data_IF_589827058564
#
_entry.id   IF_589827058564
#
_cell.length_a   1.000
_cell.length_b   1.000
_cell.length_c   1.000
_cell.angle_alpha   90.00
_cell.angle_beta   90.00
_cell.angle_gamma   90.00
#
_symmetry.space_group_name_H-M   'P 1'
#
loop_
_entity.id
_entity.type
_entity.pdbx_description
1 polymer ?
#
# COMPACT_ATOMS: atom_id res chain seq x y z
N UNK A 1 -66.22 -49.73 -7.05
CA UNK A 1 -65.06 -50.32 -6.47
C UNK A 1 -64.01 -49.73 -6.96
N UNK A 2 -63.00 -49.19 -6.19
CA UNK A 2 -62.73 -48.79 -4.94
C UNK A 2 -62.11 -47.30 -4.86
N UNK A 3 -62.54 -46.40 -3.57
CA UNK A 3 -61.95 -45.22 -3.03
C UNK A 3 -60.72 -45.57 -2.95
N UNK A 4 -59.83 -44.72 -3.56
CA UNK A 4 -58.31 -44.67 -2.83
C UNK A 4 -58.21 -42.82 -2.53
N UNK A 5 -57.63 -43.15 -0.90
CA UNK A 5 -57.77 -42.09 -0.37
C UNK A 5 -56.72 -41.22 -0.66
N UNK A 6 -57.06 -40.04 -0.86
CA UNK A 6 -56.30 -38.54 -0.46
C UNK A 6 -55.85 -38.27 0.28
N UNK A 7 -55.24 -38.39 0.87
CA UNK A 7 -54.34 -38.19 2.50
C UNK A 7 -52.92 -38.91 2.10
N UNK A 8 -53.07 -39.82 1.21
CA UNK A 8 -51.44 -40.57 1.60
C UNK A 8 -50.38 -39.58 0.37
N UNK A 9 -51.08 -38.99 -0.40
CA UNK A 9 -50.40 -37.93 -1.59
C UNK A 9 -49.89 -36.87 -1.31
N UNK A 10 -50.07 -36.27 0.38
CA UNK A 10 -49.20 -34.99 0.87
C UNK A 10 -47.83 -35.01 1.65
N UNK A 11 -47.53 -36.48 1.75
CA UNK A 11 -46.29 -36.74 2.78
C UNK A 11 -45.24 -36.53 1.64
N UNK A 12 -45.39 -36.75 0.37
CA UNK A 12 -44.05 -36.99 -0.60
C UNK A 12 -43.91 -36.09 -1.45
N UNK A 13 -44.64 -34.90 -1.54
CA UNK A 13 -44.49 -33.59 -2.09
C UNK A 13 -43.65 -32.55 -0.85
N UNK A 14 -43.43 -32.78 -0.07
CA UNK A 14 -42.53 -32.03 1.24
C UNK A 14 -40.87 -32.48 1.39
N UNK A 15 -40.28 -33.27 0.65
CA UNK A 15 -38.81 -33.72 0.72
C UNK A 15 -38.27 -33.42 -0.73
N UNK A 16 -38.62 -32.53 -1.24
CA UNK A 16 -37.94 -31.46 -2.73
C UNK A 16 -37.38 -30.39 -2.86
N UNK A 17 -37.49 -29.60 -1.03
CA UNK A 17 -37.15 -28.14 -1.49
C UNK A 17 -36.23 -27.52 -0.15
N UNK A 18 -35.23 -28.09 -0.27
CA UNK A 18 -33.84 -27.90 0.49
C UNK A 18 -32.53 -28.60 -0.50
N UNK A 19 -32.79 -28.00 -1.61
CA UNK A 19 -31.31 -28.08 -2.21
C UNK A 19 -30.84 -27.00 -2.05
N UNK A 20 -30.18 -26.26 -0.73
CA UNK A 20 -29.23 -25.30 -1.04
C UNK A 20 -28.68 -25.23 -1.82
N UNK A 21 -28.64 -24.48 -2.96
CA UNK A 21 -26.82 -24.13 -3.80
C UNK A 21 -25.92 -23.45 -3.00
N UNK A 22 -25.23 -24.47 -2.27
CA UNK A 22 -23.99 -23.84 -1.89
C UNK A 22 -23.18 -23.53 -3.50
N UNK A 23 -23.07 -22.14 -3.18
CA UNK A 23 -22.52 -21.87 -4.81
C UNK A 23 -21.25 -23.02 -4.20
N UNK A 24 -20.74 -23.24 -5.07
CA UNK A 24 -19.37 -24.46 -5.18
C UNK A 24 -18.90 -23.53 -5.62
N UNK A 25 -17.62 -22.58 -4.91
CA UNK A 25 -16.07 -21.98 -5.74
C UNK A 25 -16.20 -22.95 -6.89
N UNK A 26 -16.08 -22.28 -7.94
CA UNK A 26 -15.61 -22.92 -9.41
C UNK A 26 -14.17 -22.85 -9.26
N UNK A 27 -13.94 -23.95 -9.20
CA UNK A 27 -12.25 -24.34 -8.83
C UNK A 27 -11.85 -23.12 -10.16
N UNK A 28 -10.81 -22.31 -10.23
CA UNK A 28 -10.36 -21.26 -10.60
C UNK A 28 -8.90 -22.00 -11.70
N UNK A 29 -9.32 -22.32 -12.61
CA UNK A 29 -8.47 -22.83 -13.71
C UNK A 29 -6.82 -23.07 -13.70
N UNK A 30 -6.10 -23.56 -12.95
CA UNK A 30 -4.86 -23.38 -12.67
C UNK A 30 -4.27 -22.75 -14.16
N UNK A 31 -3.84 -21.41 -13.75
CA UNK A 31 -3.41 -20.67 -15.00
C UNK A 31 -2.15 -20.97 -15.67
N UNK A 32 -2.17 -20.88 -16.47
CA UNK A 32 -0.92 -21.87 -17.46
C UNK A 32 0.00 -20.90 -17.15
N UNK A 33 1.10 -20.99 -16.77
CA UNK A 33 2.41 -20.37 -16.22
C UNK A 33 2.88 -20.36 -17.62
N UNK A 34 3.60 -18.99 -18.21
CA UNK A 34 4.08 -18.75 -19.52
C UNK A 34 3.37 -17.51 -20.69
N UNK A 35 2.58 -16.97 -19.84
CA UNK A 35 1.75 -15.98 -20.97
C UNK A 35 2.06 -14.59 -20.23
N UNK A 36 2.95 -14.07 -21.01
CA UNK A 36 3.34 -11.88 -20.24
C UNK A 36 2.33 -11.56 -20.25
N UNK A 37 2.30 -10.74 -19.36
CA UNK A 37 1.10 -10.15 -19.52
C UNK A 37 1.43 -8.36 -19.15
N UNK A 38 0.87 -7.92 -20.28
CA UNK A 38 1.14 -6.14 -20.20
C UNK A 38 0.49 -5.63 -19.33
N UNK A 39 0.70 -4.43 -18.58
CA UNK A 39 0.14 -3.76 -17.59
C UNK A 39 0.65 -2.32 -18.03
N UNK A 40 -0.83 -1.77 -18.15
CA UNK A 40 -0.52 0.05 -17.84
C UNK A 40 -0.97 0.39 -16.65
N UNK A 41 -0.73 1.35 -15.77
CA UNK A 41 -0.74 1.56 -14.68
C UNK A 41 -0.77 3.13 -14.65
N UNK A 42 -2.10 3.79 -14.81
CA UNK A 42 -1.92 5.51 -14.75
C UNK A 42 -2.19 5.97 -13.50
N UNK A 43 -1.06 6.84 -12.94
CA UNK A 43 -1.18 7.68 -11.85
C UNK A 43 -1.67 8.71 -11.66
N UNK A 44 -1.94 9.03 -12.87
CA UNK A 44 -1.92 10.66 -13.51
C UNK A 44 -0.75 11.34 -13.97
N UNK A 45 -1.22 12.39 -14.42
CA UNK A 45 0.07 13.05 -15.10
C UNK A 45 0.73 14.31 -13.61
N UNK A 46 -0.11 14.30 -13.08
CA UNK A 46 0.27 15.18 -11.31
C UNK A 46 0.17 13.92 -10.46
N UNK A 47 0.63 12.95 -11.17
CA UNK A 47 0.77 11.79 -10.00
C UNK A 47 -0.19 11.35 -8.79
N UNK A 48 -1.29 11.94 -8.91
CA UNK A 48 -2.19 12.29 -8.01
C UNK A 48 -3.15 11.00 -7.43
N UNK A 49 -2.88 9.89 -8.21
CA UNK A 49 -3.46 8.64 -7.88
C UNK A 49 -2.66 7.15 -7.34
N UNK A 50 -3.17 6.58 -6.36
CA UNK A 50 -2.73 5.34 -6.00
C UNK A 50 -2.61 4.11 -6.92
N UNK A 51 -2.53 3.31 -6.75
CA UNK A 51 -2.82 1.89 -7.50
C UNK A 51 -2.84 0.65 -6.73
N UNK A 52 -3.37 -0.64 -6.22
CA UNK A 52 -3.13 -1.42 -5.29
C UNK A 52 -3.60 -2.71 -6.69
N UNK A 53 -2.28 -3.15 -7.11
CA UNK A 53 -2.53 -4.16 -8.13
C UNK A 53 -1.74 -5.53 -7.68
N UNK A 54 -2.42 -6.69 -7.70
CA UNK A 54 -2.73 -7.89 -7.64
C UNK A 54 -2.26 -8.80 -9.33
N UNK A 55 -0.27 -9.21 -8.65
CA UNK A 55 -0.25 -10.16 -9.66
C UNK A 55 -0.57 -10.72 -9.88
N UNK A 56 -1.68 -11.40 -8.49
CA UNK A 56 -2.00 -13.15 -8.53
C UNK A 56 -3.07 -12.77 -9.75
N UNK A 57 -4.03 -11.77 -9.75
CA UNK A 57 -4.72 -11.53 -10.69
C UNK A 57 -4.77 -10.78 -11.87
N UNK A 58 -3.68 -9.95 -12.08
CA UNK A 58 -2.94 -9.23 -13.16
C UNK A 58 -3.79 -8.03 -13.26
N UNK A 59 -4.43 -7.43 -12.35
CA UNK A 59 -5.45 -6.01 -12.27
C UNK A 59 -5.30 -5.14 -11.45
N UNK A 60 -5.40 -3.94 -11.26
CA UNK A 60 -5.67 -3.24 -10.05
C UNK A 60 -6.52 -3.60 -9.30
N UNK A 61 -6.89 -3.68 -8.14
CA UNK A 61 -8.11 -4.38 -7.65
C UNK A 61 -8.74 -3.51 -6.51
N UNK A 62 -7.92 -2.11 -6.48
CA UNK A 62 -8.34 -0.79 -5.60
C UNK A 62 -7.52 0.42 -6.20
N UNK A 63 -8.09 1.78 -6.19
CA UNK A 63 -7.53 2.82 -6.52
C UNK A 63 -8.09 4.00 -5.81
N UNK A 64 -7.19 4.77 -5.36
CA UNK A 64 -7.55 6.00 -4.71
C UNK A 64 -6.68 7.37 -4.94
N UNK A 65 -7.25 8.45 -4.54
CA UNK A 65 -6.62 9.75 -4.42
C UNK A 65 -5.39 9.88 -3.38
N UNK A 66 -4.10 10.03 -3.72
CA UNK A 66 -3.32 10.43 -2.78
C UNK A 66 -4.25 10.94 -1.45
N UNK A 67 -4.99 11.85 -1.58
CA UNK A 67 -5.10 12.85 -0.72
C UNK A 67 -5.91 12.08 0.18
N UNK A 68 -7.16 10.80 -0.08
CA UNK A 68 -7.80 9.93 0.65
C UNK A 68 -7.28 10.05 2.21
N UNK A 69 -6.24 9.56 2.27
CA UNK A 69 -5.73 9.07 3.51
C UNK A 69 -4.25 9.77 3.96
N UNK A 70 -4.19 10.06 5.20
CA UNK A 70 -2.80 10.83 5.86
C UNK A 70 -1.51 9.85 6.72
N UNK A 71 -1.81 9.02 7.37
CA UNK A 71 -2.01 8.33 8.07
C UNK A 71 -2.30 6.51 8.07
N UNK A 72 -1.69 5.28 8.25
CA UNK A 72 -2.49 4.35 8.48
C UNK A 72 -1.77 3.53 9.42
N UNK A 73 -2.94 3.16 10.47
CA UNK A 73 -2.70 2.25 11.66
C UNK A 73 -2.20 0.52 11.62
N UNK A 74 -1.41 -0.11 12.38
CA UNK A 74 -0.95 -1.35 12.08
C UNK A 74 -0.84 -1.67 13.72
N UNK A 75 -1.35 -2.73 14.33
CA UNK A 75 -1.03 -3.45 15.32
C UNK A 75 0.01 -4.72 15.28
N UNK A 76 1.53 -4.35 16.23
CA UNK A 76 2.05 -5.13 16.15
C UNK A 76 2.75 -5.77 17.58
N UNK A 77 3.24 -6.55 18.11
CA UNK A 77 3.49 -7.14 19.59
C UNK A 77 2.68 -6.42 20.57
N UNK A 78 1.26 -5.58 20.67
CA UNK A 78 0.78 -5.01 21.42
C UNK A 78 1.54 -3.48 21.35
N UNK A 79 1.96 -3.18 20.06
CA UNK A 79 2.80 -1.76 19.83
C UNK A 79 1.69 -1.34 18.40
N UNK A 80 1.34 0.01 18.58
CA UNK A 80 1.05 0.62 17.54
C UNK A 80 1.89 1.32 16.28
N UNK A 81 1.79 1.13 15.36
CA UNK A 81 2.64 1.12 14.41
C UNK A 81 1.74 2.24 13.36
N UNK A 82 2.83 3.57 12.70
CA UNK A 82 2.60 4.45 11.98
C UNK A 82 3.20 3.93 10.82
N UNK A 83 2.43 4.53 10.03
CA UNK A 83 2.34 4.60 8.40
C UNK A 83 2.39 6.11 8.37
N UNK A 84 3.40 6.71 7.57
CA UNK A 84 2.47 7.90 6.62
C UNK A 84 2.37 7.90 4.93
N UNK A 85 1.34 8.80 4.90
CA UNK A 85 1.65 8.58 3.61
C UNK A 85 2.31 9.79 2.59
N UNK A 86 3.45 8.79 2.67
CA UNK A 86 4.52 9.78 1.79
C UNK A 86 4.31 10.28 0.35
N UNK A 87 3.92 9.81 -0.06
CA UNK A 87 3.60 10.27 -1.41
C UNK A 87 3.00 11.79 -1.67
N UNK A 88 2.74 12.42 -0.17
CA UNK A 88 2.52 13.76 -0.43
C UNK A 88 3.72 14.91 0.24
N UNK A 89 5.24 14.01 0.57
CA UNK A 89 5.86 14.64 1.08
C UNK A 89 5.27 14.87 2.46
N UNK A 90 4.59 14.27 3.18
CA UNK A 90 4.76 14.35 4.47
C UNK A 90 5.45 14.35 5.21
N UNK A 91 5.59 14.62 7.03
CA UNK A 91 6.15 14.63 7.61
C UNK A 91 6.16 14.37 8.97
N UNK A 92 6.76 13.93 9.95
CA UNK A 92 6.59 13.54 11.67
C UNK A 92 7.32 13.62 12.47
N UNK A 93 7.16 14.96 13.54
CA UNK A 93 7.56 14.56 14.63
C UNK A 93 7.31 14.06 16.04
N UNK A 94 7.94 13.10 16.87
CA UNK A 94 7.59 12.75 18.02
C UNK A 94 8.16 13.36 18.88
N UNK A 95 7.44 14.20 19.48
CA UNK A 95 8.01 15.02 20.55
C UNK A 95 8.67 14.86 21.96
N UNK A 96 8.17 13.49 22.26
CA UNK A 96 8.35 12.68 23.72
C UNK A 96 7.65 13.52 25.18
N UNK A 97 6.67 14.78 24.41
CA UNK A 97 5.89 15.62 25.30
C UNK A 97 4.69 14.97 25.69
N UNK A 98 3.93 14.23 27.00
CA UNK A 98 2.54 13.84 26.53
C UNK A 98 1.93 14.87 27.22
N UNK A 99 1.99 15.92 27.13
CA UNK A 99 1.07 17.51 27.81
C UNK A 99 0.49 17.69 25.86
N UNK A 100 -0.80 17.55 25.36
CA UNK A 100 -1.50 17.81 24.41
C UNK A 100 -0.90 19.00 23.66
N UNK A 101 -1.19 20.21 24.98
CA UNK A 101 -1.37 21.27 24.45
C UNK A 101 -0.27 22.28 24.30
N UNK A 102 0.98 21.60 24.79
CA UNK A 102 2.43 22.46 24.95
C UNK A 102 2.37 23.00 24.04
N UNK A 103 2.93 23.87 23.78
CA UNK A 103 3.41 25.03 22.97
C UNK A 103 4.34 24.37 22.17
N UNK A 104 4.26 24.44 20.59
CA UNK A 104 5.48 24.08 20.21
C UNK A 104 5.55 25.16 19.17
N UNK A 105 6.95 25.42 18.78
CA UNK A 105 7.37 26.57 16.97
C UNK A 105 7.35 25.83 16.46
N UNK A 106 6.80 25.63 15.01
CA UNK A 106 7.22 24.44 13.97
C UNK A 106 8.52 24.88 13.03
N UNK A 107 8.83 25.79 13.26
CA UNK A 107 10.01 26.53 12.69
C UNK A 107 11.64 26.03 13.76
N UNK A 108 11.44 25.38 14.80
CA UNK A 108 12.46 24.50 15.69
C UNK A 108 12.63 23.15 15.67
N UNK A 109 11.52 22.61 15.04
CA UNK A 109 11.07 21.02 14.93
C UNK A 109 11.53 20.43 13.51
N UNK A 110 12.78 19.48 14.30
CA UNK A 110 13.41 18.43 13.09
C UNK A 110 12.37 17.39 12.86
N UNK A 111 11.86 17.77 11.23
CA UNK A 111 11.19 16.62 10.83
C UNK A 111 11.57 15.48 9.89
N UNK A 112 10.83 14.42 9.91
CA UNK A 112 11.57 13.18 9.90
C UNK A 112 10.36 12.43 8.78
N UNK A 113 10.94 12.09 7.51
CA UNK A 113 10.02 11.59 6.44
C UNK A 113 9.74 9.91 6.59
N UNK A 114 8.98 8.99 6.57
CA UNK A 114 9.06 8.22 6.14
C UNK A 114 10.02 7.62 5.67
N UNK A 115 10.83 6.44 6.44
CA UNK A 115 11.30 5.39 5.75
C UNK A 115 11.13 4.75 4.37
N UNK A 116 11.90 4.97 3.40
CA UNK A 116 11.01 4.12 1.99
C UNK A 116 11.80 2.83 1.84
N UNK A 117 12.56 2.79 2.51
CA UNK A 117 12.16 0.74 2.75
C UNK A 117 11.34 0.36 3.45
N UNK A 118 10.47 1.28 4.20
CA UNK A 118 9.34 0.41 5.13
C UNK A 118 9.94 0.62 6.53
N UNK A 119 8.88 -0.44 7.12
CA UNK A 119 9.38 -0.49 8.44
C UNK A 119 10.63 -1.40 8.97
N UNK A 120 11.61 -0.85 9.71
CA UNK A 120 12.69 -1.87 10.23
C UNK A 120 12.23 -2.24 11.70
N UNK A 121 11.79 -3.53 11.93
CA UNK A 121 11.26 -3.89 13.16
C UNK A 121 12.31 -4.09 14.51
N UNK A 122 13.43 -3.43 13.74
CA UNK A 122 14.92 -3.43 14.66
C UNK A 122 15.11 -1.65 15.06
N UNK A 123 14.35 -0.98 14.32
CA UNK A 123 15.15 0.53 14.56
C UNK A 123 14.08 1.52 15.00
N UNK A 124 12.58 0.81 15.04
CA UNK A 124 11.34 1.74 14.45
C UNK A 124 10.51 2.64 15.54
N UNK A 125 11.81 3.66 16.49
CA UNK A 125 10.77 4.18 17.46
C UNK A 125 10.12 5.40 16.72
N UNK A 126 10.60 6.06 15.83
CA UNK A 126 10.08 7.23 15.17
C UNK A 126 9.09 6.68 14.16
N UNK A 127 8.80 5.51 14.44
CA UNK A 127 7.16 4.86 13.77
C UNK A 127 6.24 4.26 14.49
N UNK A 128 6.37 4.29 16.15
CA UNK A 128 5.62 3.94 17.10
C UNK A 128 5.04 4.70 17.76
N UNK A 129 3.51 4.87 17.77
CA UNK A 129 2.73 5.58 18.73
C UNK A 129 3.03 5.06 19.67
N UNK A 130 3.67 6.13 20.53
CA UNK A 130 3.05 5.78 22.51
C UNK A 130 1.73 6.84 22.52
N UNK A 131 1.19 6.22 23.83
CA UNK A 131 0.06 6.18 24.88
C UNK A 131 0.32 7.68 25.38
N UNK A 132 -0.69 8.81 24.41
CA UNK A 132 -0.93 10.32 25.10
C UNK A 132 0.66 11.23 24.68
N UNK A 133 1.73 10.66 23.69
CA UNK A 133 2.24 11.41 23.07
C UNK A 133 1.88 11.70 22.28
N UNK A 134 2.73 13.32 22.01
CA UNK A 134 2.68 14.28 21.22
C UNK A 134 2.79 14.63 19.92
N UNK A 135 2.55 14.43 18.98
CA UNK A 135 3.40 13.84 17.46
C UNK A 135 2.94 15.09 16.58
N UNK A 136 3.48 16.21 16.12
CA UNK A 136 3.46 16.68 14.88
C UNK A 136 3.46 16.29 14.05
N UNK A 137 2.09 16.21 12.82
CA UNK A 137 2.16 15.89 11.41
C UNK A 137 1.85 17.15 10.46
N UNK A 138 3.22 16.99 9.46
CA UNK A 138 2.99 17.58 8.63
C UNK A 138 2.23 17.08 7.53
N UNK A 139 1.14 17.81 7.08
CA UNK A 139 0.12 16.96 6.05
C UNK A 139 0.42 16.75 4.61
N UNK A 140 1.53 18.21 4.59
CA UNK A 140 2.28 17.81 3.36
C UNK A 140 1.73 18.96 2.17
N UNK A 141 1.71 18.64 0.99
CA UNK A 141 1.54 19.20 0.01
C UNK A 141 0.23 19.16 -1.17
N UNK A 142 -0.26 20.21 -1.74
CA UNK A 142 -1.33 20.48 -2.57
C UNK A 142 -0.90 19.62 -4.19
N UNK A 143 -2.26 19.76 -5.01
CA UNK A 143 -1.88 19.41 -6.43
C UNK A 143 -1.23 20.82 -6.61
N UNK A 144 -1.09 21.85 -6.36
CA UNK A 144 -1.00 23.13 -6.58
C UNK A 144 0.76 23.32 -5.61
N UNK A 145 1.22 22.49 -5.29
CA UNK A 145 2.44 22.18 -4.17
C UNK A 145 2.39 23.10 -3.12
N UNK A 146 1.15 23.76 -2.85
CA UNK A 146 1.25 24.30 -1.49
C UNK A 146 0.87 23.59 -0.35
N UNK A 147 1.38 24.18 0.81
CA UNK A 147 1.14 23.63 1.88
C UNK A 147 -0.15 22.93 2.50
N UNK A 148 -0.05 22.26 2.94
CA UNK A 148 -1.63 21.40 3.40
C UNK A 148 -1.19 21.93 5.42
N UNK A 149 -0.72 22.51 5.79
CA UNK A 149 -0.24 23.01 7.23
C UNK A 149 0.25 21.49 8.43
N UNK A 150 0.14 21.95 9.17
CA UNK A 150 0.66 20.82 10.95
C UNK A 150 -0.71 20.73 11.28
N UNK A 151 -0.52 19.67 11.80
CA UNK A 151 -1.41 18.92 12.73
C UNK A 151 -0.72 18.62 13.70
N UNK A 152 -1.99 18.38 15.51
CA UNK A 152 -1.33 17.89 16.26
C UNK A 152 -1.84 16.34 16.34
N UNK A 153 -1.30 14.94 16.68
CA UNK A 153 -1.63 13.62 16.67
C UNK A 153 -1.37 13.35 18.44
N UNK A 154 -2.01 12.47 18.67
CA UNK A 154 -1.66 11.63 19.93
C UNK A 154 -2.47 10.46 20.05
N UNK A 155 -2.02 9.15 20.15
CA UNK A 155 -2.63 8.41 20.32
C UNK A 155 -3.08 8.54 21.89
N UNK A 156 -4.40 8.19 22.46
CA UNK A 156 -5.47 8.45 23.59
C UNK A 156 -5.93 7.26 24.18
N UNK A 157 -6.17 6.27 23.23
CA UNK A 157 -6.51 4.42 23.90
C UNK A 157 -6.14 3.44 22.31
N UNK A 158 -6.07 2.47 22.85
CA UNK A 158 -5.62 1.42 22.06
C UNK A 158 -6.16 0.10 22.70
N UNK A 159 -6.86 -0.90 22.08
CA UNK A 159 -7.15 -2.21 22.38
C UNK A 159 -7.37 -3.00 21.06
N UNK A 160 -8.05 -4.12 21.67
CA UNK A 160 -7.89 -5.60 20.00
C UNK A 160 -9.10 -4.72 19.74
N UNK A 161 -10.07 -4.19 19.71
CA UNK A 161 -10.70 -3.51 18.57
C UNK A 161 -10.37 -2.15 17.91
N UNK A 162 -9.96 -1.31 18.41
CA UNK A 162 -9.68 -0.01 17.72
C UNK A 162 -8.52 0.77 18.65
N UNK A 163 -7.85 1.59 18.07
CA UNK A 163 -7.43 2.72 18.38
C UNK A 163 -7.98 4.00 18.34
N UNK A 164 -7.64 4.91 18.79
CA UNK A 164 -7.88 6.15 19.88
C UNK A 164 -7.31 7.23 19.45
N UNK A 165 -7.80 8.03 18.51
CA UNK A 165 -6.58 9.13 18.06
C UNK A 165 -7.29 10.54 18.55
N UNK A 166 -6.30 11.43 19.05
CA UNK A 166 -6.72 12.60 19.32
C UNK A 166 -6.21 13.49 18.40
N UNK A 167 -6.86 14.74 17.73
CA UNK A 167 -6.41 15.38 16.91
C UNK A 167 -6.92 16.98 17.36
N UNK A 168 -5.57 17.58 16.90
CA UNK A 168 -6.05 19.21 16.95
C UNK A 168 -5.53 19.48 15.76
N UNK A 169 -5.84 21.30 15.07
CA UNK A 169 -4.41 21.83 14.47
C UNK A 169 -3.13 22.62 15.60
N UNK A 170 -2.06 22.99 14.52
CA UNK A 170 -1.10 23.07 15.82
C UNK A 170 -0.92 24.08 16.59
N UNK A 171 -2.13 25.28 16.91
CA UNK A 171 -2.40 25.69 17.80
C UNK A 171 -2.76 25.25 19.14
N UNK A 172 -3.77 23.69 18.59
CA UNK A 172 -4.20 23.49 20.08
C UNK A 172 -5.69 23.23 20.04
N UNK A 173 -5.85 23.87 18.69
CA UNK A 173 -7.67 24.58 18.45
C UNK A 173 -8.14 23.80 17.79
N UNK A 174 -9.52 23.57 17.99
CA UNK A 174 -10.19 22.41 17.00
C UNK A 174 -10.30 21.32 17.41
N UNK A 175 -9.84 20.99 18.39
CA UNK A 175 -9.81 19.22 18.88
C UNK A 175 -10.56 18.34 18.98
N UNK A 176 -10.37 16.90 17.86
CA UNK A 176 -11.29 15.95 18.39
C UNK A 176 -10.54 14.77 18.26
N UNK A 177 -11.66 13.65 18.36
CA UNK A 177 -10.94 12.36 18.35
C UNK A 177 -11.59 11.55 17.10
N UNK A 178 -10.69 10.76 16.68
CA UNK A 178 -10.99 9.71 15.70
C UNK A 178 -10.86 8.07 16.52
N UNK A 179 -11.91 7.62 16.71
CA UNK A 179 -11.72 6.16 16.39
C UNK A 179 -11.37 5.47 15.13
N UNK A 180 -10.49 4.49 15.35
CA UNK A 180 -9.92 3.66 14.07
C UNK A 180 -9.83 2.12 14.14
N UNK A 181 -10.82 1.89 13.61
CA UNK A 181 -11.71 0.44 14.06
C UNK A 181 -10.42 -0.83 13.59
N UNK A 182 -10.26 -1.96 13.98
CA UNK A 182 -9.62 -2.98 13.47
C UNK A 182 -10.28 -3.70 12.58
N UNK A 183 -9.89 -3.87 11.17
CA UNK A 183 -11.04 -4.75 10.70
C UNK A 183 -9.96 -6.12 9.82
N UNK A 184 -10.85 -7.23 9.79
CA UNK A 184 -10.28 -8.83 9.86
C UNK A 184 -9.74 -8.59 7.98
N UNK A 185 -8.59 -9.16 8.26
CA UNK A 185 -8.39 -9.35 7.03
C UNK A 185 -7.32 -8.17 6.18
N UNK A 186 -7.37 -6.72 6.68
CA UNK A 186 -6.65 -5.68 6.25
C UNK A 186 -5.15 -5.42 7.62
N UNK A 187 -3.96 -5.44 6.48
CA UNK A 187 -2.61 -4.84 7.32
C UNK A 187 -2.57 -3.60 7.91
N UNK A 188 -3.28 -2.81 6.95
CA UNK A 188 -3.02 -1.06 7.64
C UNK A 188 -4.36 -0.61 7.23
N UNK A 189 -4.77 0.00 8.34
CA UNK A 189 -5.88 1.17 8.71
C UNK A 189 -5.77 2.76 8.38
N UNK A 190 -6.10 2.75 7.03
CA UNK A 190 -6.04 4.47 7.07
C UNK A 190 -6.77 5.23 7.72
N UNK A 191 -6.46 6.15 7.61
CA UNK A 191 -6.90 7.73 8.28
C UNK A 191 -6.71 8.81 7.36
N UNK A 192 -8.12 9.68 6.93
CA UNK A 192 -7.83 11.23 6.71
C UNK A 192 -7.38 11.93 7.65
N UNK A 193 -6.36 12.34 8.31
CA UNK A 193 -5.99 13.72 9.25
C UNK A 193 -7.13 15.05 8.72
N UNK A 194 -7.23 15.33 8.01
CA UNK A 194 -8.10 16.46 7.01
C UNK A 194 -9.63 16.09 7.47
N UNK A 195 -10.20 14.89 6.99
CA UNK A 195 -11.24 14.84 7.20
C UNK A 195 -12.13 14.45 8.59
N UNK A 196 -10.57 13.89 9.56
CA UNK A 196 -10.71 13.18 11.05
C UNK A 196 -11.70 12.13 11.02
N UNK A 197 -11.43 11.55 10.27
CA UNK A 197 -11.66 9.47 10.04
C UNK A 197 -11.38 8.98 9.43
N UNK A 198 -11.17 7.68 9.58
CA UNK A 198 -10.95 6.18 9.36
C UNK A 198 -11.52 6.05 7.69
N UNK A 199 -10.71 5.88 6.99
CA UNK A 199 -10.89 5.41 6.06
C UNK A 199 -10.32 3.83 5.49
N UNK A 200 -11.01 3.21 5.18
CA UNK A 200 -10.38 2.04 4.20
C UNK A 200 -10.57 2.01 3.11
N UNK A 201 -9.22 2.39 2.67
CA UNK A 201 -8.37 2.44 1.59
C UNK A 201 -7.86 1.13 0.19
N UNK A 202 -6.84 0.55 1.47
CA UNK A 202 -6.15 -0.43 0.30
C UNK A 202 -7.44 -1.93 0.64
N UNK A 203 -7.67 -2.54 -0.24
CA UNK A 203 -7.87 -4.20 -0.17
C UNK A 203 -7.53 -5.11 0.53
N UNK A 204 -8.39 -5.75 1.03
CA UNK A 204 -7.42 -7.24 1.54
C UNK A 204 -6.33 -7.50 1.80
N UNK A 205 -5.56 -7.59 2.43
CA UNK A 205 -3.79 -7.60 3.01
C UNK A 205 -3.63 -8.66 1.46
N UNK A 206 -4.37 -9.59 1.58
CA UNK A 206 -4.53 -11.05 0.27
C UNK A 206 -4.26 -10.73 -0.97
N UNK A 207 -5.33 -9.53 -1.31
CA UNK A 207 -5.87 -9.09 -2.79
C UNK A 207 -4.98 -8.78 -3.88
N UNK A 208 -3.94 -8.17 -3.23
CA UNK A 208 -2.85 -7.35 -3.98
C UNK A 208 -1.23 -7.26 -3.28
N UNK A 209 -0.40 -6.85 -4.33
CA UNK A 209 1.30 -7.04 -3.73
C UNK A 209 1.79 -6.15 -4.36
N UNK A 210 1.50 -5.42 -5.29
CA UNK A 210 2.36 -3.86 -5.34
C UNK A 210 1.41 -2.81 -5.40
N UNK A 211 1.85 -1.76 -4.83
CA UNK A 211 1.42 -0.63 -4.87
C UNK A 211 2.30 0.61 -6.08
N UNK A 212 1.32 0.71 -7.01
CA UNK A 212 1.85 1.83 -7.39
C UNK A 212 1.56 3.33 -7.43
N UNK A 213 2.85 3.91 -6.87
CA UNK A 213 2.26 5.56 -6.13
C UNK A 213 3.33 6.52 -6.48
N UNK A 214 3.24 7.88 -6.05
CA UNK A 214 4.39 8.54 -5.78
C UNK A 214 4.61 8.25 -4.45
N UNK A 215 6.05 8.34 -3.66
CA UNK A 215 6.52 8.84 -2.29
C UNK A 215 7.77 9.22 -2.25
N UNK A 216 7.85 9.51 -0.68
CA UNK A 216 9.24 10.26 -0.73
C UNK A 216 10.39 9.23 -0.93
N UNK A 217 11.24 9.66 -1.93
CA UNK A 217 12.70 8.58 -1.41
C UNK A 217 13.97 9.54 -0.75
N UNK A 218 14.69 8.87 -0.30
CA UNK A 218 16.33 9.37 -0.51
C UNK A 218 17.50 9.30 -1.34
N UNK A 219 17.07 10.26 -2.21
CA UNK A 219 18.30 10.39 -3.18
C UNK A 219 19.35 10.69 -2.76
N UNK A 220 20.22 9.29 -3.12
CA UNK A 220 22.08 9.13 -2.62
C UNK A 220 22.00 9.14 -1.39
N UNK A 221 20.80 8.32 -0.69
CA UNK A 221 20.87 7.95 0.60
C UNK A 221 20.37 9.54 1.18
N UNK A 222 20.47 10.21 1.11
CA UNK A 222 20.03 11.93 2.27
C UNK A 222 19.31 12.57 1.80
N UNK A 223 19.04 12.62 0.20
CA UNK A 223 18.18 14.02 -0.06
C UNK A 223 16.81 13.15 -0.51
N UNK A 224 16.13 14.30 0.79
CA UNK A 224 14.08 13.62 0.69
C UNK A 224 13.70 13.64 -1.05
N UNK A 225 12.78 13.26 -1.40
CA UNK A 225 12.83 13.91 -3.07
C UNK A 225 11.35 12.90 -3.23
N UNK A 226 10.57 13.58 -3.78
CA UNK A 226 8.65 12.89 -4.42
C UNK A 226 9.54 12.04 -5.40
N UNK A 227 9.36 10.72 -5.66
CA UNK A 227 9.79 9.94 -6.89
C UNK A 227 8.06 9.03 -7.08
N UNK A 228 7.79 8.73 -8.23
CA UNK A 228 6.80 7.55 -8.66
C UNK A 228 7.43 6.96 -8.82
N UNK A 229 6.94 5.27 -7.64
CA UNK A 229 7.15 4.41 -8.06
C UNK A 229 6.45 2.81 -8.14
N UNK A 230 6.97 1.67 -7.77
CA UNK A 230 6.39 0.20 -7.23
C UNK A 230 6.81 0.31 -5.69
N UNK A 231 5.75 0.21 -5.28
CA UNK A 231 6.32 -0.43 -3.54
C UNK A 231 5.11 -1.80 -3.63
N UNK A 232 6.22 -2.70 -2.08
CA UNK A 232 5.69 -3.78 -1.83
C UNK A 232 5.11 -3.51 -0.25
N UNK A 233 4.60 -2.81 0.35
CA UNK A 233 4.46 -2.47 1.91
C UNK A 233 3.60 -3.56 2.53
N UNK A 234 4.15 -5.25 2.24
CA UNK A 234 4.01 -5.74 3.17
C UNK A 234 4.96 -6.29 3.50
N UNK A 235 5.41 -7.82 4.22
CA UNK A 235 6.02 -8.45 4.11
C UNK A 235 5.76 -9.93 3.39
N UNK A 236 4.72 -9.76 2.61
CA UNK A 236 4.42 -11.11 1.86
C UNK A 236 4.82 -10.97 0.45
N UNK A 237 6.08 -10.44 0.52
CA UNK A 237 6.54 -9.76 -0.91
C UNK A 237 7.85 -9.86 -0.64
N UNK A 238 8.58 -10.63 -1.26
CA UNK A 238 9.96 -10.39 -1.08
C UNK A 238 10.69 -10.27 -3.08
N UNK A 239 11.03 -9.13 -3.23
CA UNK A 239 11.74 -8.88 -4.82
C UNK A 239 13.36 -9.10 -4.31
N UNK A 240 14.06 -9.65 -5.76
CA UNK A 240 15.43 -9.42 -5.73
C UNK A 240 15.46 -9.12 -7.08
N UNK A 241 16.10 -7.92 -7.03
CA UNK A 241 16.42 -6.75 -8.36
C UNK A 241 17.64 -7.52 -9.32
N UNK A 242 17.75 -8.02 -10.60
CA UNK A 242 18.86 -8.44 -11.66
C UNK A 242 19.58 -7.43 -11.98
N UNK A 243 21.37 -7.84 -12.06
CA UNK A 243 22.51 -6.80 -12.42
C UNK A 243 22.34 -6.84 -13.85
N UNK A 244 21.94 -7.85 -14.64
CA UNK A 244 21.87 -8.56 -15.81
C UNK A 244 20.64 -9.17 -16.70
N UNK A 245 19.80 -8.40 -17.71
CA UNK A 245 18.66 -9.28 -17.55
C UNK A 245 18.88 -9.97 -19.57
N UNK A 246 18.93 -10.68 -18.63
CA UNK A 246 18.04 -12.75 -19.63
C UNK A 246 17.47 -13.11 -19.02
N UNK A 247 16.34 -12.78 -19.73
CA UNK A 247 14.87 -13.13 -20.00
C UNK A 247 14.30 -14.52 -19.72
N UNK A 248 15.00 -15.20 -20.97
CA UNK A 248 14.83 -16.70 -21.14
C UNK A 248 15.46 -17.88 -20.03
N UNK A 249 16.83 -17.05 -19.97
CA UNK A 249 17.79 -17.57 -18.37
C UNK A 249 17.00 -17.39 -17.21
N UNK A 250 16.40 -16.71 -16.78
CA UNK A 250 15.69 -15.98 -15.54
C UNK A 250 14.27 -16.84 -15.75
N UNK A 251 13.65 -16.73 -16.46
CA UNK A 251 12.72 -17.62 -16.48
C UNK A 251 12.57 -19.22 -16.17
N UNK A 252 13.93 -20.00 -16.40
CA UNK A 252 14.22 -21.25 -15.84
C UNK A 252 15.05 -21.48 -14.93
N UNK A 253 16.08 -20.37 -14.71
CA UNK A 253 17.25 -20.81 -13.57
C UNK A 253 16.17 -21.28 -12.18
N UNK A 254 17.04 -21.68 -11.40
CA UNK A 254 16.56 -21.95 -10.04
C UNK A 254 17.09 -20.76 -9.25
N UNK A 255 15.86 -20.18 -8.47
CA UNK A 255 16.10 -18.51 -7.41
C UNK A 255 16.32 -19.30 -6.09
N UNK A 256 16.71 -20.75 -6.12
CA UNK A 256 17.20 -20.76 -4.39
C UNK A 256 17.97 -20.17 -3.48
N UNK A 257 18.96 -19.86 -4.36
CA UNK A 257 20.46 -19.26 -4.05
C UNK A 257 20.24 -17.45 -3.81
N UNK A 258 19.25 -17.01 -4.75
CA UNK A 258 19.14 -15.27 -4.34
C UNK A 258 18.52 -14.97 -3.08
N UNK A 259 19.34 -13.53 -2.58
CA UNK A 259 18.83 -13.10 -1.60
C UNK A 259 17.66 -12.28 -2.01
N UNK A 260 16.53 -12.29 -1.24
CA UNK A 260 15.40 -11.37 -1.29
C UNK A 260 15.60 -10.13 -0.76
N UNK A 261 15.13 -9.43 -1.25
CA UNK A 261 14.68 -8.11 -0.24
C UNK A 261 13.07 -8.23 0.32
N UNK A 262 13.40 -7.98 1.29
CA UNK A 262 11.69 -7.68 1.85
C UNK A 262 11.88 -5.71 2.15
N UNK A 263 12.69 -4.60 1.66
CA UNK A 263 12.14 -3.38 1.43
C UNK A 263 11.38 -2.77 0.79
N UNK A 264 10.75 -2.67 1.08
CA UNK A 264 8.91 -1.99 0.52
C UNK A 264 9.57 -1.31 -0.89
N UNK A 265 10.79 -0.28 -1.36
CA UNK A 265 11.39 0.08 -2.31
C UNK A 265 11.97 -0.70 -2.90
N UNK A 266 11.89 -2.16 -2.85
CA UNK A 266 13.07 -2.59 -3.69
C UNK A 266 12.83 -3.09 -5.24
N UNK A 267 11.60 -2.43 -5.80
CA UNK A 267 11.48 -2.47 -7.00
C UNK A 267 11.72 -0.76 -7.07
N UNK A 268 10.92 0.12 -6.20
CA UNK A 268 10.88 1.69 -6.33
C UNK A 268 11.05 2.13 -7.43
N UNK A 269 11.83 3.27 -7.92
CA UNK A 269 11.92 3.90 -9.05
C UNK A 269 12.95 4.26 -9.87
N UNK A 270 13.87 3.63 -9.12
CA UNK A 270 15.54 3.23 -9.67
C UNK A 270 15.07 2.66 -11.37
N UNK A 271 14.04 1.93 -11.58
CA UNK A 271 13.81 1.44 -12.83
C UNK A 271 13.47 2.34 -14.18
N UNK A 272 13.94 3.51 -13.58
CA UNK A 272 13.94 4.79 -14.79
C UNK A 272 15.21 5.55 -14.76
N UNK A 273 15.61 6.60 -15.30
CA UNK A 273 16.38 7.42 -15.04
C UNK A 273 16.31 8.59 -15.86
N UNK A 274 16.48 9.93 -15.04
CA UNK A 274 15.92 11.07 -15.31
C UNK A 274 17.12 11.44 -16.33
N UNK A 275 17.32 12.04 -17.18
CA UNK A 275 18.41 13.42 -18.11
C UNK A 275 17.87 14.41 -17.94
N UNK A 276 18.87 15.45 -17.08
CA UNK A 276 18.77 16.52 -17.02
C UNK A 276 19.07 17.20 -18.44
N UNK A 277 19.49 16.72 -19.33
CA UNK A 277 19.46 17.32 -20.57
C UNK A 277 18.24 17.70 -21.50
N UNK A 278 17.82 16.14 -21.16
CA UNK A 278 16.48 16.36 -22.43
C UNK A 278 15.52 16.74 -21.69
N UNK A 279 15.31 16.38 -19.96
CA UNK A 279 14.32 16.87 -19.33
C UNK A 279 13.29 15.97 -18.78
N UNK A 280 13.88 14.58 -19.36
CA UNK A 280 13.24 13.43 -19.72
C UNK A 280 13.44 12.10 -19.21
N UNK A 281 12.30 11.06 -18.96
CA UNK A 281 12.42 9.47 -18.54
C UNK A 281 13.32 8.31 -19.15
N UNK A 282 14.25 7.84 -19.15
CA UNK A 282 14.40 6.73 -19.93
C UNK A 282 14.29 5.23 -18.77
N UNK A 283 13.17 3.86 -19.17
CA UNK A 283 13.33 2.69 -18.89
C UNK A 283 15.19 2.41 -18.89
N UNK A 284 15.27 1.67 -17.81
CA UNK A 284 16.51 0.81 -17.40
C UNK A 284 16.11 -0.35 -17.73
N UNK A 285 16.40 -0.64 -19.11
CA UNK A 285 15.98 -1.99 -19.73
C UNK A 285 17.13 -3.47 -19.35
N UNK A 286 18.26 -3.17 -18.17
CA UNK A 286 18.83 -3.89 -17.31
C UNK A 286 18.33 -4.23 -16.18
N UNK A 287 17.44 -4.00 -15.68
CA UNK A 287 16.57 -4.76 -14.68
C UNK A 287 15.64 -5.57 -15.13
N UNK A 288 15.78 -6.73 -14.44
CA UNK A 288 14.37 -7.46 -14.25
C UNK A 288 13.93 -7.85 -12.56
N UNK A 289 12.95 -7.89 -12.48
CA UNK A 289 12.73 -8.25 -11.06
C UNK A 289 12.00 -9.38 -10.93
N UNK A 290 12.39 -10.24 -10.14
CA UNK A 290 11.81 -11.54 -9.58
C UNK A 290 11.14 -11.57 -8.36
N UNK A 291 10.24 -11.79 -7.92
CA UNK A 291 9.14 -11.68 -7.07
C UNK A 291 8.57 -12.78 -6.53
N UNK A 292 8.60 -13.07 -5.51
CA UNK A 292 8.16 -13.83 -4.49
C UNK A 292 7.11 -13.92 -3.55
N UNK A 293 6.28 -14.49 -3.23
CA UNK A 293 4.86 -14.27 -2.78
C UNK A 293 5.08 -15.01 -1.49
N UNK A 294 5.04 -14.79 -0.56
CA UNK A 294 4.64 -15.98 0.65
C UNK A 294 3.87 -17.17 0.21
N UNK A 295 2.81 -16.98 -0.41
CA UNK A 295 2.54 -18.45 -1.06
C UNK A 295 3.23 -19.23 -1.84
N UNK A 296 4.85 -18.61 -2.05
CA UNK A 296 5.56 -19.62 -2.52
C UNK A 296 5.21 -19.18 -4.44
N UNK A 297 4.43 -18.27 -4.69
CA UNK A 297 4.56 -17.97 -6.11
C UNK A 297 5.48 -17.09 -6.44
N UNK A 298 5.55 -17.47 -7.72
CA UNK A 298 7.07 -16.51 -8.02
C UNK A 298 6.82 -16.13 -9.68
N UNK A 299 6.96 -14.82 -9.59
CA UNK A 299 6.64 -13.61 -10.67
C UNK A 299 8.03 -13.08 -11.69
N UNK A 300 8.25 -12.90 -12.63
CA UNK A 300 9.02 -11.86 -13.23
C UNK A 300 8.54 -10.88 -13.81
N UNK A 301 9.13 -9.72 -13.42
CA UNK A 301 8.48 -8.37 -13.88
C UNK A 301 9.53 -7.32 -14.38
N UNK A 302 9.06 -6.56 -15.52
CA UNK A 302 10.35 -5.48 -16.38
C UNK A 302 9.41 -4.44 -16.74
N UNK A 303 10.49 -3.30 -16.47
CA UNK A 303 9.34 -2.42 -16.96
C UNK A 303 9.65 -2.13 -18.77
N UNK A 304 8.56 -1.39 -18.98
CA UNK A 304 8.94 -0.85 -20.12
C UNK A 304 8.88 0.73 -20.37
N UNK A 305 7.64 1.18 -19.89
CA UNK A 305 7.38 2.81 -20.08
C UNK A 305 7.07 3.24 -18.78
N UNK A 306 7.28 4.77 -18.72
CA UNK A 306 6.28 5.64 -17.89
C UNK A 306 5.79 6.46 -18.60
N UNK A 307 5.46 6.70 -19.38
CA UNK A 307 4.91 7.29 -20.62
C UNK A 307 3.37 7.28 -21.28
N UNK A 308 2.51 7.63 -20.94
CA UNK A 308 1.35 7.25 -21.99
C UNK A 308 1.76 7.26 -23.55
N UNK A 309 0.78 7.36 -24.72
CA UNK A 309 0.69 7.54 -25.91
C UNK A 309 0.89 8.45 -26.54
N UNK A 310 0.12 9.67 -25.58
CA UNK A 310 0.30 11.02 -26.25
C UNK A 310 2.19 12.16 -25.10
N UNK A 311 3.19 10.86 -24.70
CA UNK A 311 3.68 11.40 -24.17
C UNK A 311 3.95 12.07 -22.52
N UNK A 312 3.03 11.66 -21.68
CA UNK A 312 2.50 12.59 -20.33
C UNK A 312 2.99 11.66 -19.74
N UNK A 313 3.78 11.87 -18.48
CA UNK A 313 4.23 11.29 -17.80
C UNK A 313 3.30 10.64 -16.50
N UNK A 314 3.43 9.61 -15.76
CA UNK A 314 2.55 8.98 -14.74
C UNK A 314 2.09 7.38 -15.16
N UNK A 315 2.40 7.35 -16.39
CA UNK A 315 1.93 5.59 -17.12
C UNK A 315 3.16 4.64 -16.95
N UNK A 316 2.73 4.06 -16.10
CA UNK A 316 3.55 3.14 -15.83
C UNK A 316 3.56 1.84 -16.14
N UNK A 317 4.10 1.53 -17.38
CA UNK A 317 4.20 0.20 -18.15
C UNK A 317 4.68 -0.73 -18.10
N UNK A 318 4.38 -2.10 -17.60
CA UNK A 318 5.10 -2.90 -17.05
C UNK A 318 5.08 -4.47 -17.63
N UNK A 319 5.71 -5.77 -17.81
CA UNK A 319 5.38 -7.15 -18.26
C UNK A 319 5.46 -7.88 -17.26
N UNK A 320 4.20 -8.95 -16.84
CA UNK A 320 4.67 -9.65 -15.26
C UNK A 320 4.44 -11.28 -16.38
N UNK A 321 5.34 -11.88 -15.69
CA UNK A 321 5.34 -13.39 -16.19
C UNK A 321 5.01 -14.40 -14.84
N UNK A 322 4.06 -15.04 -14.17
CA UNK A 322 4.25 -16.05 -13.70
C UNK A 322 4.84 -17.23 -14.38
N UNK A 323 5.32 -18.09 -13.27
CA UNK A 323 6.51 -19.25 -13.70
C UNK A 323 6.57 -20.55 -12.66
#
# INVERSE_FOLDING_TARGET
MKRINSTVLILVAALGALSGCIERELPVPVRTPNQVNLVEANVGSDYESQLFFSLKNNRVEASCKQRDWCIALREASGTSQLMLNSGRAMKTRHTGINEFNTPIDPNSVDWEIMEPSGINLQDSSSLQLHLNELILVDLGLDEDNESLGTLRLSLIGFDDESWLLRVADLEGTNSDTITVQQIDGYEWHQVSLIDRMQRQIEPPAEAWELCITQYMELLDGEIPYLVVGILTPTQRVRVFETDEVDWDTWKTNSWDELVFSSSWNAIGYDWKIFDLSTSSYSVDFDKLYCIRTEEGREFMMRMLDFYDANGNTGNVTFEVLER
#
